data_IF_411022126624
#
_entry.id   IF_411022126624
#
_cell.length_a   1.000
_cell.length_b   1.000
_cell.length_c   1.000
_cell.angle_alpha   90.00
_cell.angle_beta   90.00
_cell.angle_gamma   90.00
#
_symmetry.space_group_name_H-M   'P 1'
#
loop_
_entity.id
_entity.type
_entity.pdbx_description
1 polymer ?
#
# COMPACT_ATOMS: atom_id res chain seq x y z
N UNK A 1 -9.38 24.65 -34.73
CA UNK A 1 -9.74 25.31 -33.26
C UNK A 1 -10.36 23.81 -32.69
N UNK A 2 -10.07 23.15 -32.11
CA UNK A 2 -10.97 22.33 -31.47
C UNK A 2 -11.41 22.56 -30.22
N UNK A 3 -12.78 22.31 -29.64
CA UNK A 3 -13.63 22.52 -28.60
C UNK A 3 -14.00 21.12 -27.75
N UNK A 4 -14.06 21.17 -26.63
CA UNK A 4 -13.81 20.06 -25.51
C UNK A 4 -14.59 20.48 -24.58
N UNK A 5 -16.10 19.94 -24.62
CA UNK A 5 -16.44 20.22 -22.99
C UNK A 5 -16.58 18.97 -22.15
N UNK A 6 -16.10 19.35 -20.96
CA UNK A 6 -16.56 18.15 -19.55
C UNK A 6 -17.59 18.35 -18.64
N UNK A 7 -18.45 17.44 -18.23
CA UNK A 7 -19.00 17.71 -16.90
C UNK A 7 -17.84 17.96 -16.45
N UNK A 8 -17.69 19.14 -15.09
CA UNK A 8 -16.57 19.43 -14.13
C UNK A 8 -16.43 18.01 -13.11
N UNK A 9 -17.17 17.52 -12.29
CA UNK A 9 -17.05 16.35 -12.17
C UNK A 9 -16.27 15.72 -12.46
N UNK A 10 -17.03 14.93 -13.62
CA UNK A 10 -16.16 13.39 -14.11
C UNK A 10 -14.78 13.95 -14.69
N UNK A 11 -14.83 15.50 -15.16
CA UNK A 11 -13.36 15.69 -15.14
C UNK A 11 -12.42 15.92 -14.08
N UNK A 12 -13.08 16.30 -12.79
CA UNK A 12 -12.19 16.42 -11.58
C UNK A 12 -11.41 14.94 -11.04
N UNK A 13 -12.93 14.29 -11.02
CA UNK A 13 -12.53 12.88 -10.56
C UNK A 13 -11.22 11.69 -11.18
N UNK A 14 -11.43 12.38 -12.51
CA UNK A 14 -10.07 11.98 -13.62
C UNK A 14 -9.19 12.43 -13.16
N UNK A 15 -8.84 13.48 -13.28
CA UNK A 15 -7.77 14.17 -12.62
C UNK A 15 -7.46 13.94 -11.35
N UNK A 16 -8.13 13.55 -10.28
CA UNK A 16 -7.95 12.92 -8.86
C UNK A 16 -7.11 11.72 -8.96
N UNK A 17 -7.39 10.95 -9.97
CA UNK A 17 -6.70 9.49 -10.17
C UNK A 17 -5.54 9.89 -10.56
N UNK A 18 -4.99 10.87 -11.82
CA UNK A 18 -3.64 11.32 -12.19
C UNK A 18 -2.96 11.70 -11.45
N UNK A 19 -3.52 12.36 -10.59
CA UNK A 19 -2.85 13.05 -9.32
C UNK A 19 -1.73 12.56 -8.64
N UNK A 20 -1.94 10.99 -8.63
CA UNK A 20 -1.43 10.59 -7.62
C UNK A 20 -0.27 10.13 -8.59
N UNK A 21 0.22 10.10 -9.47
CA UNK A 21 1.40 9.69 -10.10
C UNK A 21 2.27 11.24 -11.16
N UNK A 22 1.43 12.27 -10.85
CA UNK A 22 2.07 13.59 -11.50
C UNK A 22 3.04 14.00 -10.03
N UNK A 23 4.26 13.87 -10.26
CA UNK A 23 4.83 15.21 -9.44
C UNK A 23 5.20 16.62 -9.38
N UNK A 24 5.38 17.66 -8.58
CA UNK A 24 5.25 18.92 -8.45
C UNK A 24 6.84 19.01 -9.49
N UNK A 25 7.94 18.05 -9.63
CA UNK A 25 9.05 19.13 -10.24
C UNK A 25 9.42 17.62 -10.72
N UNK A 26 9.72 17.35 -12.00
CA UNK A 26 10.21 16.03 -12.69
C UNK A 26 11.41 16.96 -13.77
N UNK A 27 12.52 16.05 -13.67
CA UNK A 27 13.39 15.94 -14.82
C UNK A 27 13.09 16.08 -16.26
N UNK A 28 12.32 15.17 -16.89
CA UNK A 28 11.22 15.46 -18.18
C UNK A 28 9.88 16.23 -17.40
N UNK A 29 10.49 17.56 -17.91
CA UNK A 29 8.94 18.11 -17.55
C UNK A 29 7.64 18.45 -18.16
N UNK A 30 7.55 17.16 -19.36
CA UNK A 30 6.57 16.73 -19.76
C UNK A 30 5.78 16.45 -18.51
N UNK A 31 5.95 15.74 -18.20
CA UNK A 31 5.48 14.29 -16.62
C UNK A 31 5.36 15.34 -15.61
N UNK A 32 5.14 16.39 -16.11
CA UNK A 32 4.40 17.17 -14.80
C UNK A 32 2.84 18.14 -15.60
N UNK A 33 2.58 17.36 -16.66
CA UNK A 33 1.23 17.51 -17.07
C UNK A 33 0.22 15.99 -17.17
N UNK A 34 -0.57 16.16 -17.80
CA UNK A 34 -1.84 15.37 -18.27
C UNK A 34 -1.65 15.10 -19.45
N UNK A 35 -1.68 14.42 -20.12
CA UNK A 35 -2.05 14.02 -21.29
C UNK A 35 -3.84 13.52 -21.66
N UNK A 36 -4.01 14.56 -22.27
CA UNK A 36 -5.49 14.30 -23.02
C UNK A 36 -5.56 13.86 -24.68
N UNK A 37 -5.65 12.37 -24.27
CA UNK A 37 -6.10 12.01 -25.66
C UNK A 37 -7.85 11.88 -26.15
N UNK A 38 -8.36 12.35 -27.04
CA UNK A 38 -9.64 12.16 -27.66
C UNK A 38 -9.92 11.79 -28.05
N UNK A 39 -10.92 11.35 -28.76
CA UNK A 39 -11.47 10.79 -30.01
C UNK A 39 -13.12 10.72 -29.86
N UNK A 40 -13.96 11.31 -31.22
CA UNK A 40 -15.85 11.20 -30.83
C UNK A 40 -16.41 11.48 -29.27
N UNK A 41 -16.59 10.80 -28.52
CA UNK A 41 -17.01 11.57 -26.81
C UNK A 41 -16.51 10.78 -26.35
N UNK A 42 -15.27 10.33 -26.49
CA UNK A 42 -14.60 9.94 -25.34
C UNK A 42 -13.13 10.61 -24.93
N UNK A 43 -12.89 10.97 -23.90
CA UNK A 43 -11.07 11.71 -23.76
C UNK A 43 -10.58 10.41 -22.85
N UNK A 44 -8.89 9.93 -22.92
CA UNK A 44 -8.62 9.28 -22.15
C UNK A 44 -7.55 10.86 -21.09
N UNK A 45 -7.61 10.45 -19.98
CA UNK A 45 -6.51 11.23 -19.59
C UNK A 45 -5.16 10.30 -18.63
N UNK A 46 -3.69 10.64 -19.40
CA UNK A 46 -3.05 9.75 -19.04
C UNK A 46 -1.87 10.41 -18.01
N UNK A 47 -1.96 10.36 -17.14
CA UNK A 47 -0.49 10.70 -16.39
C UNK A 47 0.61 9.55 -16.14
N UNK A 48 1.67 9.85 -15.70
CA UNK A 48 2.82 9.24 -15.58
C UNK A 48 4.05 9.34 -15.05
N UNK A 49 5.00 8.84 -14.06
CA UNK A 49 5.84 9.28 -13.31
C UNK A 49 7.19 8.21 -13.58
N UNK A 50 6.61 7.51 -14.79
CA UNK A 50 7.50 6.18 -15.52
C UNK A 50 7.31 4.84 -14.25
N UNK A 51 7.43 4.98 -12.74
CA UNK A 51 7.22 3.76 -12.28
C UNK A 51 5.75 3.40 -11.96
N UNK A 52 4.92 4.46 -12.12
CA UNK A 52 3.24 4.59 -12.03
C UNK A 52 2.48 4.98 -13.20
N UNK A 53 1.27 4.32 -13.80
CA UNK A 53 0.92 5.13 -14.48
C UNK A 53 -0.66 4.93 -15.22
N UNK A 54 -1.73 5.96 -14.95
CA UNK A 54 -2.74 5.93 -14.69
C UNK A 54 -3.54 6.66 -16.05
N UNK A 55 -4.52 6.00 -16.42
CA UNK A 55 -5.10 6.30 -17.28
C UNK A 55 -6.73 6.55 -16.99
N UNK A 56 -7.17 7.54 -16.88
CA UNK A 56 -8.73 7.45 -16.67
C UNK A 56 -9.52 8.34 -17.50
N UNK A 57 -10.34 7.39 -17.95
CA UNK A 57 -11.89 7.84 -18.83
C UNK A 57 -12.87 9.25 -18.21
N UNK A 58 -12.82 10.11 -19.39
CA UNK A 58 -14.20 10.78 -19.00
C UNK A 58 -14.53 11.07 -20.36
N UNK A 59 -16.33 11.45 -20.30
CA UNK A 59 -16.79 11.49 -21.29
C UNK A 59 -16.60 12.99 -22.35
N UNK A 60 -16.90 13.34 -23.20
CA UNK A 60 -17.26 14.85 -23.93
C UNK A 60 -18.51 14.74 -23.55
N UNK A 61 -18.91 16.07 -23.56
CA UNK A 61 -20.51 15.89 -24.30
C UNK A 61 -20.90 15.79 -25.54
N UNK A 62 -19.84 16.70 -26.56
CA UNK A 62 -19.82 16.73 -28.13
C UNK A 62 -19.15 15.74 -28.47
N UNK A 63 -19.03 15.44 -30.13
CA UNK A 63 -18.38 14.13 -30.75
C UNK A 63 -17.24 15.34 -31.40
N UNK A 64 -15.82 15.15 -31.03
CA UNK A 64 -14.85 15.81 -31.51
C UNK A 64 -13.83 14.71 -32.73
N UNK A 65 -13.10 15.63 -33.45
CA UNK A 65 -12.20 14.57 -34.07
C UNK A 65 -10.84 14.22 -33.21
N UNK A 66 -9.81 13.15 -33.69
CA UNK A 66 -9.00 13.03 -32.82
C UNK A 66 -8.18 13.86 -32.90
N UNK A 67 -7.48 13.83 -31.47
CA UNK A 67 -6.30 15.03 -30.70
C UNK A 67 -5.95 14.38 -29.77
N UNK A 68 -4.84 15.15 -29.45
CA UNK A 68 -3.57 15.05 -28.05
C UNK A 68 -3.43 16.87 -27.51
N UNK A 69 -4.02 17.00 -26.58
CA UNK A 69 -3.38 17.72 -24.89
C UNK A 69 -2.18 18.01 -24.43
N UNK A 70 -1.32 18.25 -24.27
CA UNK A 70 -0.52 17.96 -22.94
C UNK A 70 -0.89 19.18 -22.20
N UNK A 71 -1.71 19.37 -20.64
CA UNK A 71 -2.25 20.32 -19.94
C UNK A 71 -1.31 20.25 -18.69
N UNK A 72 -0.62 21.52 -17.98
CA UNK A 72 0.27 21.27 -16.41
C UNK A 72 -1.13 20.63 -15.65
N UNK A 73 -0.49 19.85 -15.07
CA UNK A 73 -1.59 19.31 -14.22
C UNK A 73 -1.89 19.43 -13.01
N UNK A 74 -1.03 20.35 -12.43
CA UNK A 74 -1.47 21.46 -11.26
C UNK A 74 -2.97 22.72 -11.41
N UNK A 75 -2.53 22.98 -12.85
CA UNK A 75 -3.34 24.15 -13.10
C UNK A 75 -4.65 23.60 -13.63
N UNK A 76 -4.52 22.74 -14.36
CA UNK A 76 -5.81 22.12 -14.74
C UNK A 76 -7.11 21.82 -13.34
N UNK A 77 -6.18 21.31 -12.45
CA UNK A 77 -6.63 20.11 -11.12
C UNK A 77 -7.73 21.44 -10.53
N UNK A 78 -6.64 22.64 -10.20
CA UNK A 78 -6.62 23.13 -9.35
C UNK A 78 -8.01 24.52 -9.79
N UNK A 79 -7.91 24.32 -11.61
CA UNK A 79 -9.02 25.15 -12.34
C UNK A 79 -10.03 25.03 -11.65
N UNK A 80 -10.17 23.43 -12.10
CA UNK A 80 -11.67 22.45 -11.83
C UNK A 80 -11.97 21.75 -10.14
N UNK A 81 -11.13 22.11 -9.35
CA UNK A 81 -11.59 22.13 -7.75
C UNK A 81 -12.03 23.27 -7.42
N UNK A 82 -11.50 24.58 -7.93
CA UNK A 82 -11.74 26.03 -7.60
C UNK A 82 -13.11 26.04 -8.06
N UNK A 83 -13.63 26.01 -9.42
CA UNK A 83 -14.46 26.27 -10.32
C UNK A 83 -15.90 25.85 -9.55
N UNK A 84 -16.92 26.69 -9.90
CA UNK A 84 -18.30 26.32 -9.14
C UNK A 84 -19.23 26.06 -10.48
N UNK A 85 -18.47 25.89 -11.68
CA UNK A 85 -18.95 25.54 -13.37
C UNK A 85 -19.50 23.85 -13.28
N UNK A 86 -20.79 24.26 -13.68
CA UNK A 86 -21.06 22.61 -14.21
C UNK A 86 -20.09 21.99 -15.06
N UNK A 87 -19.80 22.98 -16.16
CA UNK A 87 -19.04 22.04 -17.24
C UNK A 87 -17.82 23.22 -17.81
N UNK A 88 -17.16 22.37 -17.96
CA UNK A 88 -15.45 23.38 -18.15
C UNK A 88 -15.28 23.19 -19.72
N UNK A 89 -15.28 23.90 -20.12
CA UNK A 89 -15.00 24.16 -22.11
C UNK A 89 -13.66 24.75 -22.43
N UNK A 90 -12.95 23.54 -22.81
CA UNK A 90 -11.59 23.47 -23.91
C UNK A 90 -11.70 24.42 -24.94
N UNK A 91 -10.41 25.55 -25.51
CA UNK A 91 -10.19 25.45 -26.66
C UNK A 91 -8.70 25.41 -27.11
N UNK A 92 -8.59 24.54 -28.07
CA UNK A 92 -7.23 24.64 -28.37
C UNK A 92 -6.81 24.89 -29.83
N UNK A 93 -5.89 25.49 -30.03
CA UNK A 93 -4.88 26.05 -31.25
C UNK A 93 -3.68 25.82 -30.79
N UNK A 94 -3.79 24.61 -31.81
CA UNK A 94 -2.25 23.64 -32.31
C UNK A 94 -0.94 24.90 -32.20
N UNK A 95 -1.55 26.12 -33.00
CA UNK A 95 -0.45 26.71 -33.52
C UNK A 95 0.61 27.61 -32.86
N UNK A 96 -0.18 27.73 -31.08
CA UNK A 96 0.37 28.37 -30.02
C UNK A 96 0.47 27.30 -28.77
N UNK A 97 -0.15 26.55 -28.88
CA UNK A 97 0.51 25.65 -27.57
C UNK A 97 -0.15 26.13 -26.09
N UNK A 98 -1.25 27.31 -26.37
CA UNK A 98 -2.06 27.46 -25.15
C UNK A 98 -3.68 26.57 -25.22
N UNK A 99 -4.10 26.81 -24.38
CA UNK A 99 -5.40 26.39 -24.19
C UNK A 99 -5.75 27.33 -23.38
N UNK A 100 -7.37 27.56 -23.86
CA UNK A 100 -8.66 28.56 -23.13
C UNK A 100 -8.99 28.02 -22.95
N UNK A 101 -9.51 27.98 -21.40
CA UNK A 101 -10.09 27.09 -20.42
C UNK A 101 -11.28 28.11 -19.91
N UNK A 102 -12.25 27.74 -20.35
CA UNK A 102 -13.72 28.44 -19.59
C UNK A 102 -14.61 27.75 -19.06
N UNK A 103 -14.69 28.19 -17.71
CA UNK A 103 -15.36 27.63 -16.15
C UNK A 103 -16.38 28.88 -15.83
N UNK A 104 -17.18 28.66 -16.07
CA UNK A 104 -18.59 29.62 -15.97
C UNK A 104 -18.07 31.28 -16.50
N UNK A 105 -17.88 31.86 -15.54
CA UNK A 105 -17.43 33.53 -15.70
C UNK A 105 -15.95 33.76 -15.74
N UNK A 106 -15.27 32.62 -15.51
CA UNK A 106 -14.08 32.59 -15.28
C UNK A 106 -13.08 32.25 -16.75
N UNK A 107 -12.25 32.83 -17.35
CA UNK A 107 -11.83 32.32 -18.31
C UNK A 107 -9.91 32.30 -17.94
N UNK A 108 -9.12 31.18 -18.58
CA UNK A 108 -8.09 31.15 -17.77
C UNK A 108 -7.01 30.74 -19.58
N UNK A 109 -5.71 31.22 -19.62
CA UNK A 109 -5.04 30.65 -20.53
C UNK A 109 -3.52 29.85 -20.08
N UNK A 110 -3.84 28.87 -20.17
CA UNK A 110 -2.77 27.91 -19.94
C UNK A 110 -1.65 27.74 -21.09
N UNK A 111 -0.54 27.71 -21.05
CA UNK A 111 0.53 27.39 -21.77
C UNK A 111 0.58 25.52 -22.10
N UNK A 112 0.53 25.05 -22.86
CA UNK A 112 0.76 23.27 -22.45
C UNK A 112 2.12 22.82 -22.89
N UNK A 113 2.47 21.41 -22.94
CA UNK A 113 3.62 20.87 -23.73
C UNK A 113 2.97 20.37 -24.65
N UNK A 114 4.08 19.78 -25.72
CA UNK A 114 4.22 19.62 -27.15
C UNK A 114 3.80 17.97 -26.75
N UNK A 115 2.44 17.36 -27.05
CA UNK A 115 1.55 15.91 -26.81
C UNK A 115 3.26 14.98 -27.38
N UNK A 116 3.99 14.97 -28.09
CA UNK A 116 4.96 13.95 -28.48
C UNK A 116 5.59 13.60 -27.61
N UNK A 117 5.99 14.92 -26.86
CA UNK A 117 7.32 14.66 -25.94
C UNK A 117 6.61 13.92 -24.50
N UNK A 118 5.54 13.64 -24.68
CA UNK A 118 4.80 12.34 -23.61
C UNK A 118 5.21 11.40 -24.04
N UNK A 119 5.25 10.28 -23.11
CA UNK A 119 6.15 8.55 -23.32
C UNK A 119 5.08 7.78 -23.77
N UNK A 120 5.00 7.01 -24.50
CA UNK A 120 4.08 6.04 -25.11
C UNK A 120 3.60 5.02 -24.37
N UNK A 121 2.35 5.24 -23.84
CA UNK A 121 1.65 4.06 -23.44
C UNK A 121 1.01 3.17 -23.69
N UNK A 122 1.59 1.62 -23.81
CA UNK A 122 1.15 0.83 -24.01
C UNK A 122 0.45 -0.55 -23.17
N UNK A 123 -1.11 0.03 -22.94
CA UNK A 123 -1.82 -1.38 -22.21
C UNK A 123 -1.89 -2.19 -23.29
N UNK A 124 -0.73 -3.01 -23.62
CA UNK A 124 -0.56 -4.31 -24.50
C UNK A 124 -1.68 -5.71 -23.90
N UNK A 125 -1.64 -5.49 -22.94
CA UNK A 125 -2.14 -7.12 -22.01
C UNK A 125 -4.04 -7.47 -22.60
N UNK A 126 -3.75 -8.20 -23.10
CA UNK A 126 -5.02 -8.61 -23.63
C UNK A 126 -6.00 -9.78 -22.38
N UNK A 127 -4.92 -10.06 -21.43
CA UNK A 127 -5.92 -10.43 -20.47
C UNK A 127 -5.96 -10.52 -19.06
N UNK A 128 -7.18 -9.91 -18.95
CA UNK A 128 -7.41 -9.26 -17.09
C UNK A 128 -8.35 -10.11 -16.40
N UNK A 129 -7.69 -10.52 -15.59
CA UNK A 129 -8.44 -11.32 -14.30
C UNK A 129 -9.57 -10.59 -13.47
N UNK A 130 -10.50 -11.07 -13.14
CA UNK A 130 -11.45 -10.75 -11.78
C UNK A 130 -10.28 -10.41 -10.63
N UNK A 131 -10.74 -9.54 -9.57
CA UNK A 131 -9.93 -9.37 -8.30
C UNK A 131 -10.79 -8.91 -7.53
N UNK A 132 -11.40 -9.16 -6.28
CA UNK A 132 -11.86 -8.43 -5.29
C UNK A 132 -10.78 -7.53 -4.80
N UNK A 133 -10.89 -6.43 -5.03
CA UNK A 133 -9.78 -5.32 -4.87
C UNK A 133 -9.76 -4.50 -3.82
N UNK A 134 -11.09 -4.55 -3.26
CA UNK A 134 -11.85 -4.23 -1.71
C UNK A 134 -10.80 -5.51 -0.84
N UNK A 135 -10.75 -6.69 -1.10
CA UNK A 135 -9.91 -7.49 -0.29
C UNK A 135 -8.44 -7.01 -0.18
N UNK A 136 -7.64 -7.10 -1.29
CA UNK A 136 -6.77 -6.89 -1.75
C UNK A 136 -5.70 -6.16 -0.63
N UNK A 137 -6.79 -4.34 -0.84
CA UNK A 137 -6.20 -3.82 0.30
C UNK A 137 -6.45 -3.60 1.31
N UNK A 138 -7.31 -4.22 1.68
CA UNK A 138 -7.35 -4.59 3.36
C UNK A 138 -6.42 -5.30 3.60
N UNK A 139 -6.36 -6.98 2.81
CA UNK A 139 -4.48 -7.34 3.19
C UNK A 139 -3.41 -6.91 3.13
N UNK A 140 -3.29 -5.83 2.37
CA UNK A 140 -1.94 -4.79 2.39
C UNK A 140 -2.14 -3.83 3.77
N UNK A 141 -3.02 -3.35 3.89
CA UNK A 141 -3.44 -2.35 5.43
C UNK A 141 -2.58 -3.59 6.34
N UNK A 142 -2.75 -5.10 6.78
CA UNK A 142 -2.13 -5.52 7.62
C UNK A 142 -0.68 -5.91 7.83
N UNK A 143 0.05 -5.93 6.25
CA UNK A 143 1.42 -6.19 6.11
C UNK A 143 2.05 -4.46 6.16
N UNK A 144 1.45 -3.68 5.30
CA UNK A 144 2.50 -2.70 4.97
C UNK A 144 3.59 -2.40 5.85
N UNK A 145 3.28 -1.74 7.08
CA UNK A 145 3.93 -1.60 8.33
C UNK A 145 5.31 -1.77 8.40
N UNK A 146 5.16 -3.20 8.05
CA UNK A 146 6.62 -3.72 7.88
C UNK A 146 7.33 -3.69 7.28
N UNK A 147 7.57 -3.05 6.03
CA UNK A 147 8.11 -2.38 4.88
C UNK A 147 9.39 -1.16 5.22
N UNK A 148 10.53 -0.78 4.79
CA UNK A 148 11.42 0.01 5.15
C UNK A 148 11.24 0.93 4.32
N UNK A 149 11.25 2.08 4.91
CA UNK A 149 11.45 3.08 3.62
C UNK A 149 12.65 3.51 3.55
N UNK A 150 13.83 2.84 3.79
CA UNK A 150 14.90 3.03 3.01
C UNK A 150 14.97 2.32 1.71
N UNK A 151 14.70 3.56 0.44
CA UNK A 151 15.01 3.03 -0.77
C UNK A 151 16.50 1.87 -1.19
N UNK A 152 17.09 1.68 -0.50
CA UNK A 152 18.68 1.44 -0.76
C UNK A 152 18.42 -0.13 -0.41
N UNK A 153 17.84 -0.81 -0.27
CA UNK A 153 16.69 -2.47 -0.36
C UNK A 153 15.70 -1.82 -0.51
N UNK A 154 15.64 -2.00 -2.00
CA UNK A 154 14.24 -2.02 -3.08
C UNK A 154 13.21 -2.56 -2.43
N UNK A 155 13.75 -4.28 -2.77
CA UNK A 155 12.79 -5.38 -2.32
C UNK A 155 11.94 -5.32 -0.80
N UNK A 156 12.81 -4.71 0.14
CA UNK A 156 12.12 -4.48 1.50
C UNK A 156 11.01 -3.49 1.40
N UNK A 157 10.87 -2.48 0.72
CA UNK A 157 10.22 -1.04 0.57
C UNK A 157 9.02 -1.89 -0.64
N UNK A 158 8.64 -2.85 -0.48
CA UNK A 158 8.21 -3.39 -1.58
C UNK A 158 7.29 -4.51 -0.49
N UNK A 159 5.95 -4.85 -1.02
CA UNK A 159 5.12 -6.29 -0.77
C UNK A 159 5.63 -7.35 -1.66
N UNK A 160 6.04 -8.61 -1.13
CA UNK A 160 6.39 -9.67 -2.06
C UNK A 160 4.64 -10.33 -1.95
N UNK A 161 4.29 -10.86 -3.56
CA UNK A 161 3.04 -11.10 -3.62
C UNK A 161 3.84 -12.82 -4.27
N UNK A 162 3.10 -14.05 -3.40
CA UNK A 162 3.82 -15.05 -4.09
C UNK A 162 2.67 -16.31 -3.80
N UNK A 163 2.75 -17.27 -4.80
CA UNK A 163 1.85 -18.50 -4.80
C UNK A 163 2.67 -19.66 -4.36
N UNK A 164 2.21 -20.15 -3.16
CA UNK A 164 2.84 -21.26 -2.57
C UNK A 164 2.25 -22.65 -2.88
N UNK A 165 2.63 -24.08 -3.13
CA UNK A 165 2.26 -25.05 -2.97
C UNK A 165 2.56 -25.63 -1.97
N UNK A 166 1.55 -26.19 -0.90
CA UNK A 166 1.91 -26.50 0.60
C UNK A 166 2.21 -28.09 0.27
N UNK A 167 2.26 -28.71 0.90
CA UNK A 167 2.45 -30.00 0.94
C UNK A 167 1.70 -31.10 0.98
N UNK A 168 0.21 -30.51 1.29
CA UNK A 168 -0.58 -31.23 1.33
C UNK A 168 -1.78 -31.65 -0.10
N UNK A 169 -0.53 -30.36 -1.35
CA UNK A 169 -0.87 -30.44 -2.31
C UNK A 169 -2.17 -28.73 -2.72
N UNK A 170 -2.27 -28.16 -2.02
CA UNK A 170 -3.21 -26.99 -1.46
C UNK A 170 -2.26 -26.05 -2.14
N UNK A 171 -2.78 -24.97 -2.56
CA UNK A 171 -2.06 -23.91 -3.19
C UNK A 171 -2.67 -22.19 -2.01
N UNK A 172 -1.91 -21.73 -1.88
CA UNK A 172 -2.01 -20.11 -1.01
C UNK A 172 -1.29 -19.22 -1.58
N UNK A 173 -1.74 -18.23 -1.55
CA UNK A 173 -1.52 -16.80 -1.58
C UNK A 173 -0.23 -15.97 -0.30
N UNK A 174 1.06 -16.12 -0.14
CA UNK A 174 1.47 -15.51 0.57
C UNK A 174 1.59 -13.65 0.13
N UNK A 175 1.17 -12.43 1.21
CA UNK A 175 1.50 -11.43 1.07
C UNK A 175 2.55 -11.18 2.21
N UNK A 176 3.65 -10.66 1.76
CA UNK A 176 5.23 -10.59 3.01
C UNK A 176 5.43 -9.47 2.39
N UNK A 177 5.64 -8.62 3.93
CA UNK A 177 6.75 -7.58 3.94
C UNK A 177 7.98 -7.41 5.08
N UNK A 178 8.96 -7.07 4.87
CA UNK A 178 10.29 -6.68 6.31
C UNK A 178 10.86 -5.82 6.03
N UNK A 179 11.21 -5.41 7.09
CA UNK A 179 12.52 -4.20 7.20
C UNK A 179 13.86 -4.84 8.08
N UNK A 180 13.71 -6.49 7.90
CA UNK A 180 15.27 -7.06 8.77
C UNK A 180 14.68 -7.05 10.20
N UNK A 181 14.29 -6.53 10.60
CA UNK A 181 14.04 -6.07 12.11
C UNK A 181 12.57 -6.69 12.70
N UNK A 182 11.57 -6.73 11.35
CA UNK A 182 10.12 -7.43 11.19
C UNK A 182 9.68 -7.95 10.54
N UNK A 183 9.23 -8.91 10.73
CA UNK A 183 8.38 -9.35 9.68
C UNK A 183 6.61 -9.89 9.74
N UNK A 184 6.25 -9.64 8.74
CA UNK A 184 4.59 -9.86 8.63
C UNK A 184 4.38 -10.74 6.84
N UNK A 185 3.80 -11.75 7.55
CA UNK A 185 2.97 -13.24 6.71
C UNK A 185 1.81 -12.93 6.54
N UNK A 186 1.00 -12.77 5.58
CA UNK A 186 -0.20 -12.72 5.98
C UNK A 186 -0.43 -14.24 4.40
N UNK A 187 -1.01 -15.16 4.69
CA UNK A 187 -1.14 -16.34 4.21
C UNK A 187 -2.72 -16.96 3.85
N UNK A 188 -2.94 -16.30 2.42
CA UNK A 188 -4.69 -15.90 1.70
C UNK A 188 -5.08 -17.36 1.90
N UNK A 189 -6.33 -17.80 2.54
CA UNK A 189 -6.67 -18.82 2.52
C UNK A 189 -8.30 -18.83 0.81
N UNK A 190 -8.32 -19.47 0.18
CA UNK A 190 -9.10 -19.69 -0.61
C UNK A 190 -9.51 -17.76 -1.43
N UNK A 191 -8.56 -17.29 -1.35
CA UNK A 191 -8.64 -16.09 -2.33
C UNK A 191 -8.00 -15.92 -4.01
N UNK A 192 -8.76 -16.38 -4.71
CA UNK A 192 -8.35 -16.60 -6.27
C UNK A 192 -7.65 -14.84 -6.70
N UNK A 193 -6.41 -15.08 -6.49
CA UNK A 193 -5.63 -14.12 -6.88
C UNK A 193 -4.72 -15.29 -8.00
N UNK A 194 -5.02 -14.75 -9.43
CA UNK A 194 -4.17 -15.26 -10.57
C UNK A 194 -3.17 -14.19 -10.82
N UNK A 195 -2.19 -14.75 -10.28
CA UNK A 195 -0.44 -13.90 -10.53
C UNK A 195 0.12 -15.22 -11.24
N UNK A 196 0.77 -14.68 -12.13
CA UNK A 196 1.91 -15.90 -12.77
C UNK A 196 2.83 -16.34 -11.86
N UNK A 197 3.14 -17.97 -12.30
CA UNK A 197 3.65 -18.48 -11.63
C UNK A 197 5.20 -17.97 -11.66
N UNK A 198 5.72 -16.81 -10.91
CA UNK A 198 7.03 -16.69 -11.34
C UNK A 198 7.88 -17.10 -9.94
N UNK A 199 9.10 -17.90 -10.47
CA UNK A 199 10.09 -17.70 -9.35
C UNK A 199 10.56 -16.76 -8.64
N UNK A 200 9.85 -17.02 -7.43
CA UNK A 200 9.97 -16.03 -6.28
C UNK A 200 9.02 -14.83 -6.04
N UNK A 201 8.13 -15.10 -6.69
CA UNK A 201 6.97 -14.28 -6.62
C UNK A 201 6.83 -12.60 -7.10
N UNK A 202 5.91 -12.26 -6.94
CA UNK A 202 5.98 -10.95 -7.06
C UNK A 202 6.18 -9.53 -6.46
N UNK A 203 7.37 -8.44 -6.30
CA UNK A 203 7.29 -7.22 -5.90
C UNK A 203 6.89 -5.97 -6.17
N UNK A 204 5.68 -5.61 -5.75
CA UNK A 204 4.74 -4.45 -5.69
C UNK A 204 5.84 -2.91 -4.83
N UNK A 205 6.21 -2.37 -5.76
CA UNK A 205 6.71 -0.98 -4.76
C UNK A 205 5.82 -0.25 -3.80
N UNK A 206 6.05 -0.54 -2.48
CA UNK A 206 5.17 -0.04 -1.57
C UNK A 206 4.26 1.37 -1.77
N UNK A 207 4.97 1.91 -2.22
CA UNK A 207 4.71 3.57 -3.00
C UNK A 207 3.59 3.49 -3.70
N UNK A 208 3.71 2.40 -4.89
CA UNK A 208 2.94 2.28 -5.79
C UNK A 208 1.34 1.28 -5.19
N UNK A 209 1.41 0.67 -4.23
CA UNK A 209 0.42 -0.27 -3.42
C UNK A 209 -0.28 0.85 -2.82
N UNK A 210 0.43 2.13 -2.35
CA UNK A 210 -0.62 2.73 -1.66
C UNK A 210 -1.59 3.83 -2.41
N UNK A 211 -0.46 4.37 -3.47
CA UNK A 211 -1.92 5.06 -4.91
C UNK A 211 -2.52 3.78 -4.96
N UNK A 212 -2.50 2.45 -5.36
CA UNK A 212 -3.70 1.97 -5.33
C UNK A 212 -5.05 1.63 -4.26
N UNK A 213 -4.38 1.65 -3.21
CA UNK A 213 -5.31 1.94 -2.01
C UNK A 213 -5.86 3.44 -2.06
N UNK A 214 -5.75 4.28 -2.85
CA UNK A 214 -6.30 5.89 -2.63
C UNK A 214 -7.12 5.28 -3.88
N UNK A 215 -6.45 5.43 -5.08
CA UNK A 215 -7.38 4.95 -6.38
C UNK A 215 -8.66 4.15 -6.57
N UNK A 216 -8.69 3.05 -5.55
CA UNK A 216 -9.35 1.88 -5.30
C UNK A 216 -10.50 1.88 -4.48
N UNK A 217 -10.13 3.15 -3.45
CA UNK A 217 -10.63 2.89 -2.35
C UNK A 217 -12.45 2.46 -2.01
N UNK A 218 -12.72 3.32 -2.45
CA UNK A 218 -14.24 2.68 -3.05
C UNK A 218 -15.28 1.93 -4.08
N UNK A 219 -13.82 0.99 -4.48
CA UNK A 219 -14.45 -0.12 -5.70
C UNK A 219 -13.86 -1.85 -4.88
N UNK A 220 -14.85 -2.29 -5.32
CA UNK A 220 -15.03 -3.55 -4.26
C UNK A 220 -14.53 -4.56 -5.50
N UNK A 221 -14.77 -4.58 -6.93
CA UNK A 221 -14.54 -5.30 -7.73
C UNK A 221 -13.34 -4.95 -9.05
N UNK A 222 -12.45 -5.36 -9.31
CA UNK A 222 -11.86 -4.89 -10.32
C UNK A 222 -11.37 -5.79 -11.21
N UNK A 223 -10.19 -5.84 -12.27
CA UNK A 223 -9.38 -6.47 -13.14
C UNK A 223 -8.06 -6.08 -12.88
N UNK A 224 -7.46 -7.38 -13.00
CA UNK A 224 -6.26 -7.72 -12.67
C UNK A 224 -5.41 -8.20 -13.64
N UNK A 225 -4.03 -7.70 -14.35
CA UNK A 225 -3.12 -8.30 -15.25
C UNK A 225 -2.09 -7.97 -14.78
N UNK A 226 -0.74 -9.44 -14.88
CA UNK A 226 0.54 -8.57 -14.38
C UNK A 226 1.17 -10.14 -15.65
N UNK A 227 2.74 -8.89 -16.20
CA UNK A 227 3.55 -9.59 -16.62
C UNK A 227 5.17 -9.42 -15.85
N UNK A 228 6.02 -9.86 -16.45
CA UNK A 228 7.15 -9.82 -16.08
C UNK A 228 7.49 -8.69 -15.23
N UNK A 229 7.21 -7.36 -16.08
CA UNK A 229 7.78 -5.65 -15.41
C UNK A 229 6.70 -5.26 -14.84
N UNK A 230 5.47 -5.43 -14.73
CA UNK A 230 4.22 -4.69 -14.41
C UNK A 230 2.95 -4.81 -13.55
N UNK A 231 2.25 -4.61 -13.37
CA UNK A 231 1.08 -4.93 -12.66
C UNK A 231 0.04 -3.65 -13.03
N UNK A 232 -1.14 -4.41 -13.84
CA UNK A 232 -1.90 -3.45 -14.21
C UNK A 232 -3.50 -4.04 -13.18
N UNK A 233 -3.93 -2.80 -12.53
CA UNK A 233 -5.79 -2.89 -11.84
C UNK A 233 -6.52 -1.90 -12.74
N UNK A 234 -7.70 -2.76 -13.25
CA UNK A 234 -8.71 -1.60 -14.26
C UNK A 234 -10.34 -1.85 -13.64
N UNK A 235 -10.97 -0.72 -13.48
CA UNK A 235 -12.35 -0.50 -13.50
C UNK A 235 -12.57 -0.70 -14.75
N UNK A 236 -13.99 0.06 -14.81
CA UNK A 236 -14.98 0.49 -15.96
C UNK A 236 -14.01 2.30 -16.52
N UNK A 237 -13.70 2.95 -15.29
CA UNK A 237 -13.32 4.36 -15.19
C UNK A 237 -11.61 4.46 -15.51
N UNK A 238 -10.90 3.84 -14.48
CA UNK A 238 -9.34 3.98 -14.39
C UNK A 238 -8.33 2.44 -14.54
N UNK A 239 -7.36 2.72 -15.30
CA UNK A 239 -6.45 1.89 -15.65
C UNK A 239 -5.26 2.31 -14.93
N UNK A 240 -4.90 1.79 -13.18
CA UNK A 240 -3.68 1.86 -12.55
C UNK A 240 -2.65 1.12 -13.19
N UNK A 241 -1.51 1.31 -13.75
CA UNK A 241 -0.10 0.28 -13.93
C UNK A 241 1.20 0.54 -12.95
N UNK A 242 1.65 -0.36 -12.19
CA UNK A 242 2.77 -0.11 -11.63
C UNK A 242 3.79 -0.92 -12.50
N UNK A 243 4.97 -0.48 -12.05
CA UNK A 243 6.45 -1.32 -12.47
C UNK A 243 6.35 -2.24 -11.20
N UNK A 244 7.05 -3.24 -11.35
CA UNK A 244 7.14 -4.21 -10.11
C UNK A 244 8.66 -4.14 -9.71
N UNK A 245 9.45 -4.53 -8.97
CA UNK A 245 10.59 -4.88 -8.45
C UNK A 245 11.33 -5.90 -9.09
N UNK A 246 12.56 -6.05 -9.55
CA UNK A 246 13.28 -7.14 -10.01
C UNK A 246 14.07 -7.43 -8.81
N UNK A 247 13.69 -7.34 -8.16
CA UNK A 247 14.69 -7.82 -6.83
C UNK A 247 14.27 -9.22 -5.93
N UNK A 248 15.20 -9.48 -5.66
CA UNK A 248 14.89 -11.10 -5.29
C UNK A 248 14.25 -10.73 -3.71
N UNK A 249 13.54 -11.34 -3.15
CA UNK A 249 12.75 -10.75 -1.89
C UNK A 249 13.30 -12.13 -0.86
N UNK A 250 13.48 -11.96 0.50
CA UNK A 250 14.14 -12.87 1.40
C UNK A 250 13.05 -13.90 1.38
N UNK A 251 13.46 -15.73 1.31
CA UNK A 251 12.71 -16.87 1.36
C UNK A 251 11.98 -16.83 2.83
N UNK A 252 10.73 -16.24 2.74
CA UNK A 252 10.21 -15.99 4.46
C UNK A 252 9.75 -17.41 5.34
N UNK A 253 9.51 -18.08 4.06
CA UNK A 253 8.92 -20.03 4.67
C UNK A 253 10.05 -20.61 5.76
N UNK A 254 11.17 -20.45 5.53
CA UNK A 254 12.49 -20.94 6.84
C UNK A 254 12.47 -19.89 7.82
N UNK A 255 11.94 -19.18 7.75
CA UNK A 255 11.97 -18.08 9.24
C UNK A 255 10.70 -18.38 9.81
N UNK A 256 9.74 -18.40 9.40
CA UNK A 256 8.22 -18.07 10.09
C UNK A 256 8.06 -19.81 10.65
N UNK A 257 8.47 -20.95 9.84
CA UNK A 257 7.75 -22.42 9.94
C UNK A 257 6.91 -23.23 8.79
N UNK A 258 5.89 -24.01 8.95
CA UNK A 258 4.94 -24.26 8.68
C UNK A 258 3.81 -23.93 9.64
N UNK A 259 3.16 -23.86 8.96
CA UNK A 259 1.45 -23.31 9.63
C UNK A 259 1.21 -24.48 10.47
N UNK A 260 1.48 -25.46 10.79
CA UNK A 260 1.07 -26.47 11.39
C UNK A 260 2.15 -26.39 12.90
N UNK A 261 3.55 -26.25 12.42
CA UNK A 261 4.50 -25.93 13.27
C UNK A 261 4.17 -24.36 14.27
N UNK A 262 3.87 -23.72 13.84
CA UNK A 262 3.22 -22.34 14.40
C UNK A 262 2.00 -22.65 14.99
N UNK A 263 1.27 -23.15 14.80
CA UNK A 263 -0.23 -23.98 15.57
C UNK A 263 0.02 -25.08 16.96
N UNK A 264 1.15 -25.52 16.42
CA UNK A 264 1.93 -26.05 17.68
C UNK A 264 2.69 -25.51 18.72
N UNK A 265 2.70 -24.55 18.72
CA UNK A 265 3.64 -23.71 19.88
C UNK A 265 2.49 -22.77 20.48
N UNK A 266 3.11 -23.27 21.82
CA UNK A 266 2.49 -22.97 23.01
C UNK A 266 2.43 -20.93 22.92
N UNK A 267 1.22 -20.46 23.43
CA UNK A 267 0.86 -19.09 23.13
C UNK A 267 0.26 -18.22 24.40
N UNK A 268 0.20 -17.08 24.81
CA UNK A 268 0.06 -16.18 25.86
C UNK A 268 -1.56 -15.51 24.71
N UNK A 269 -2.28 -15.57 25.43
CA UNK A 269 -3.52 -14.49 25.38
C UNK A 269 -4.00 -13.53 25.89
N UNK A 270 -3.77 -12.52 25.35
CA UNK A 270 -3.85 -11.17 26.08
C UNK A 270 -4.62 -10.44 25.29
N UNK A 271 -5.84 -9.16 26.25
CA UNK A 271 -6.75 -8.30 25.95
C UNK A 271 -5.92 -7.27 24.72
N UNK A 272 -6.50 -7.50 23.77
CA UNK A 272 -5.67 -6.59 22.84
C UNK A 272 -5.82 -4.38 23.10
N UNK A 273 -6.76 -4.42 23.72
CA UNK A 273 -6.69 -3.10 24.13
C UNK A 273 -6.44 -2.72 25.87
N UNK A 274 -6.29 -3.84 26.37
CA UNK A 274 -5.09 -3.50 27.61
C UNK A 274 -3.97 -3.26 27.47
N UNK A 275 -3.25 -4.08 26.53
CA UNK A 275 -2.03 -4.53 25.69
C UNK A 275 -1.70 -3.18 25.39
N UNK A 276 -2.91 -2.42 24.70
CA UNK A 276 -1.90 -1.24 23.81
C UNK A 276 -1.98 -0.29 24.98
N UNK A 277 -2.76 -0.06 25.80
CA UNK A 277 -2.53 1.27 27.14
C UNK A 277 -1.34 0.84 27.65
N UNK A 278 -1.28 -0.44 28.22
CA UNK A 278 0.29 -0.99 29.08
C UNK A 278 0.93 -0.39 28.25
N UNK A 279 1.53 -0.81 26.67
CA UNK A 279 2.48 -0.19 26.46
C UNK A 279 2.31 1.09 26.01
N UNK A 280 1.41 1.93 25.79
CA UNK A 280 1.18 3.69 25.95
C UNK A 280 2.42 3.94 27.23
N UNK A 281 1.33 2.99 28.56
CA UNK A 281 1.98 3.68 29.41
C UNK A 281 3.43 3.44 29.70
N UNK A 282 3.68 2.32 29.26
CA UNK A 282 5.31 2.37 29.66
C UNK A 282 6.31 2.63 28.47
N UNK A 283 5.97 3.34 27.83
CA UNK A 283 6.58 3.62 26.57
C UNK A 283 6.66 5.43 27.13
N UNK A 284 5.95 5.81 27.90
CA UNK A 284 5.70 7.33 28.48
C UNK A 284 7.50 8.15 28.83
N UNK A 285 8.00 6.95 29.06
CA UNK A 285 9.19 7.40 29.49
C UNK A 285 10.34 7.83 28.42
N UNK A 286 10.51 7.04 27.28
CA UNK A 286 10.93 6.90 26.16
C UNK A 286 11.28 8.29 25.62
N UNK A 287 12.25 9.02 24.94
CA UNK A 287 12.39 9.95 23.90
C UNK A 287 12.95 9.98 23.23
N UNK A 288 12.88 10.89 22.10
CA UNK A 288 14.15 10.79 20.71
C UNK A 288 15.29 10.35 20.75
N UNK A 289 15.90 10.32 21.81
CA UNK A 289 17.17 9.90 22.40
C UNK A 289 17.26 8.43 22.64
N UNK A 290 16.14 7.87 22.71
CA UNK A 290 15.77 6.44 22.44
C UNK A 290 15.64 5.38 21.36
N UNK A 291 16.11 5.66 20.38
CA UNK A 291 16.29 5.46 19.32
C UNK A 291 15.69 3.86 18.59
N UNK A 292 16.01 3.25 19.76
CA UNK A 292 14.64 1.61 19.27
C UNK A 292 13.85 1.46 20.45
N UNK A 293 13.57 2.45 21.19
CA UNK A 293 12.41 2.21 22.16
C UNK A 293 11.86 1.11 22.50
N UNK A 294 13.23 0.70 23.12
CA UNK A 294 13.24 -1.02 23.56
C UNK A 294 11.78 -1.17 25.12
N UNK A 295 10.85 -1.85 24.85
CA UNK A 295 10.78 -2.56 26.27
C UNK A 295 10.56 -3.81 26.49
N UNK A 296 10.17 -4.52 27.35
CA UNK A 296 10.52 -5.40 27.92
C UNK A 296 9.47 -6.27 28.58
N UNK A 297 8.74 -7.64 28.48
CA UNK A 297 7.32 -8.22 28.44
C UNK A 297 8.21 -9.31 29.06
N UNK A 298 7.68 -9.61 30.37
CA UNK A 298 7.63 -10.66 31.08
C UNK A 298 6.63 -11.09 31.09
N UNK A 299 6.45 -12.57 30.90
CA UNK A 299 5.20 -13.51 31.13
C UNK A 299 5.49 -14.47 32.35
N UNK A 300 4.28 -14.51 33.45
CA UNK A 300 4.39 -14.99 34.43
C UNK A 300 3.28 -15.41 34.89
N UNK A 301 2.67 -16.86 35.50
CA UNK A 301 1.77 -17.61 35.16
C UNK A 301 0.65 -16.38 34.30
N UNK A 302 -0.34 -15.99 35.41
CA UNK A 302 -1.90 -14.77 34.39
C UNK A 302 -1.40 -13.37 34.43
N UNK A 303 -0.04 -13.41 34.65
CA UNK A 303 0.26 -11.74 34.55
C UNK A 303 1.54 -11.52 33.33
N UNK A 304 1.39 -10.19 33.22
CA UNK A 304 2.32 -9.53 32.17
C UNK A 304 2.97 -8.64 32.91
N UNK A 305 3.96 -8.63 32.59
CA UNK A 305 4.64 -7.47 33.57
C UNK A 305 5.57 -6.74 32.11
N UNK A 306 5.43 -5.08 32.38
CA UNK A 306 5.95 -4.49 30.88
C UNK A 306 6.56 -3.61 31.96
N UNK A 307 8.00 -3.56 30.81
CA UNK A 307 9.08 -2.10 31.87
C UNK A 307 9.37 -1.75 30.48
N UNK A 308 10.04 -0.27 30.49
CA UNK A 308 10.93 0.23 29.74
C UNK A 308 11.71 1.13 30.29
N UNK A 309 13.04 1.63 29.78
CA UNK A 309 14.53 2.21 30.62
C UNK A 309 14.50 3.13 29.38
N UNK A 310 14.72 4.37 29.99
CA UNK A 310 15.32 5.51 28.45
C UNK A 310 17.04 5.95 29.17
N UNK A 311 17.39 5.71 28.19
CA UNK A 311 18.48 6.11 28.28
C UNK A 311 19.11 7.63 29.12
N UNK A 312 18.45 8.30 29.13
CA UNK A 312 18.12 9.41 29.93
C UNK A 312 18.08 9.45 31.88
N UNK A 313 17.70 8.00 31.61
CA UNK A 313 17.53 7.68 33.18
C UNK A 313 15.91 7.50 33.40
N UNK A 314 15.01 7.59 32.55
CA UNK A 314 13.79 7.55 33.65
C UNK A 314 13.32 6.08 33.14
N UNK A 315 12.61 5.59 33.71
CA UNK A 315 12.04 4.35 34.17
C UNK A 315 10.76 3.98 34.42
N UNK A 316 9.90 2.98 33.91
CA UNK A 316 8.29 2.43 33.86
C UNK A 316 8.29 0.89 34.25
N UNK A 317 7.17 1.34 34.63
CA UNK A 317 6.66 -0.53 34.71
C UNK A 317 5.32 -0.54 35.05
N UNK A 318 4.45 -1.34 34.32
CA UNK A 318 3.41 -1.85 34.39
C UNK A 318 2.85 -3.18 34.27
N UNK A 319 1.68 -3.59 35.05
CA UNK A 319 1.48 -5.00 35.02
C UNK A 319 -0.40 -5.66 34.45
N UNK A 320 -0.24 -6.31 33.74
CA UNK A 320 -2.04 -6.25 33.66
C UNK A 320 -1.50 -8.08 33.62
N UNK A 321 -3.70 -8.50 34.19
CA UNK A 321 -3.60 -9.93 33.97
C UNK A 321 -4.41 -10.20 32.73
N UNK A 322 -3.88 -11.37 32.16
CA UNK A 322 -3.63 -11.85 31.20
C UNK A 322 -4.60 -13.25 31.13
N UNK A 323 -5.46 -13.50 30.06
CA UNK A 323 -6.35 -14.82 30.02
C UNK A 323 -5.40 -15.92 30.05
N UNK A 324 -4.99 -16.24 29.38
CA UNK A 324 -3.80 -17.35 29.35
C UNK A 324 -2.25 -16.88 28.86
N UNK A 325 -1.61 -17.30 30.13
CA UNK A 325 -0.02 -17.45 30.31
C UNK A 325 0.78 -18.68 29.36
N UNK A 326 2.01 -18.33 30.10
CA UNK A 326 2.48 -19.91 29.15
C UNK A 326 3.08 -20.55 30.40
N UNK A 327 3.45 -22.07 30.54
CA UNK A 327 3.47 -23.09 31.43
C UNK A 327 4.98 -22.69 32.18
N UNK A 328 5.50 -22.20 32.08
CA UNK A 328 7.28 -21.79 32.54
C UNK A 328 7.06 -20.19 32.17
N UNK A 329 7.78 -19.23 32.97
CA UNK A 329 8.45 -18.24 32.58
C UNK A 329 8.69 -17.54 31.25
N UNK A 330 8.63 -16.85 30.56
CA UNK A 330 8.99 -16.03 29.03
C UNK A 330 9.29 -14.86 29.35
N UNK A 331 10.10 -14.19 28.47
CA UNK A 331 10.92 -12.76 28.45
C UNK A 331 11.53 -12.75 27.32
N UNK A 332 11.29 -11.03 26.78
CA UNK A 332 11.07 -11.05 25.76
C UNK A 332 11.55 -9.32 25.61
N UNK A 333 12.12 -8.44 25.20
CA UNK A 333 12.78 -7.19 25.01
C UNK A 333 12.58 -6.74 23.48
N UNK A 334 11.98 -6.21 22.95
CA UNK A 334 11.62 -5.41 21.54
C UNK A 334 11.32 -4.39 21.33
N UNK A 335 11.34 -4.34 20.14
CA UNK A 335 10.76 -2.20 20.18
C UNK A 335 9.13 -2.12 20.17
N UNK A 336 8.84 -1.43 21.43
CA UNK A 336 7.58 -1.18 21.59
C UNK A 336 7.00 -0.16 20.16
N UNK A 337 7.43 0.46 19.42
CA UNK A 337 6.62 0.65 18.00
C UNK A 337 5.95 -0.25 17.12
N UNK A 338 6.89 -1.05 16.84
CA UNK A 338 6.83 -2.65 15.83
C UNK A 338 5.65 -3.21 16.82
N UNK A 339 5.42 -3.46 18.01
CA UNK A 339 4.62 -4.51 18.70
C UNK A 339 3.11 -3.27 18.49
N UNK A 340 3.36 -2.16 18.48
CA UNK A 340 1.67 -1.62 18.56
C UNK A 340 1.58 -1.47 17.28
N UNK A 341 2.18 -1.13 16.07
CA UNK A 341 1.83 -1.16 14.79
C UNK A 341 1.19 -2.74 14.53
N UNK A 342 2.12 -4.10 14.68
CA UNK A 342 1.00 -5.00 14.48
C UNK A 342 -0.10 -5.27 15.24
N UNK A 343 -0.30 -5.11 16.90
CA UNK A 343 -1.62 -5.20 17.35
C UNK A 343 -2.89 -4.36 17.12
N UNK A 344 -2.38 -3.27 16.28
CA UNK A 344 -3.49 -2.36 15.92
C UNK A 344 -4.05 -2.67 14.68
N UNK A 345 -3.20 -3.55 13.84
CA UNK A 345 -3.93 -4.43 12.69
C UNK A 345 -4.76 -5.50 12.68
N UNK A 346 -4.26 -6.09 14.12
CA UNK A 346 -5.25 -7.26 14.49
C UNK A 346 -6.49 -6.79 14.93
N UNK A 347 -7.61 -8.14 14.12
CA UNK A 347 -9.23 -7.45 14.06
C UNK A 347 -9.86 -7.79 15.22
N UNK A 348 -9.27 -9.26 16.08
CA UNK A 348 -9.43 -10.03 17.33
C UNK A 348 -9.39 -8.73 18.42
N UNK A 349 -10.21 -9.03 19.71
CA UNK A 349 -10.23 -8.65 20.57
C UNK A 349 -8.90 -9.31 21.64
N UNK A 350 -8.68 -10.31 21.06
CA UNK A 350 -7.23 -11.13 21.95
C UNK A 350 -6.40 -10.57 21.34
N UNK A 351 -4.73 -10.66 21.59
CA UNK A 351 -3.88 -11.19 21.03
C UNK A 351 -3.15 -11.99 21.52
N UNK A 352 -2.65 -13.74 20.49
CA UNK A 352 -2.19 -14.79 20.41
C UNK A 352 -1.02 -14.10 20.30
N UNK A 353 0.26 -13.96 21.62
CA UNK A 353 1.56 -13.80 21.72
C UNK A 353 2.52 -14.95 21.69
N UNK A 354 3.28 -15.48 21.28
CA UNK A 354 4.40 -16.56 20.93
C UNK A 354 6.18 -15.86 21.38
N UNK A 355 5.89 -16.19 22.76
CA UNK A 355 7.96 -16.38 23.23
C UNK A 355 7.79 -17.49 23.55
N UNK A 356 9.51 -17.95 22.97
CA UNK A 356 9.71 -19.25 23.16
C UNK A 356 10.75 -18.75 24.07
N UNK A 357 11.79 -20.22 24.93
CA UNK A 357 12.41 -20.14 26.04
C UNK A 357 13.73 -19.45 25.54
N UNK A 358 14.54 -20.04 23.83
CA UNK A 358 15.37 -19.02 24.26
C UNK A 358 15.24 -17.50 23.32
N UNK A 359 16.13 -16.53 24.63
CA UNK A 359 15.77 -14.99 24.36
C UNK A 359 16.35 -14.80 23.38
N UNK A 360 17.27 -15.32 22.50
CA UNK A 360 17.30 -14.94 20.67
C UNK A 360 16.06 -15.34 19.92
N UNK A 361 14.39 -15.79 19.89
CA UNK A 361 14.39 -16.08 19.18
C UNK A 361 13.07 -14.88 19.19
N UNK A 362 12.75 -14.72 18.19
CA UNK A 362 11.81 -13.40 17.69
C UNK A 362 10.33 -13.60 18.92
N UNK A 363 9.90 -12.57 18.94
CA UNK A 363 8.30 -12.40 19.17
C UNK A 363 6.91 -12.93 18.42
N UNK A 364 6.83 -13.59 18.23
CA UNK A 364 5.67 -13.82 17.44
C UNK A 364 3.85 -13.68 17.80
N UNK A 365 3.32 -12.88 16.77
CA UNK A 365 2.14 -12.44 17.23
C UNK A 365 1.20 -13.68 15.90
N UNK A 366 0.10 -14.03 16.15
CA UNK A 366 -0.62 -14.91 15.47
C UNK A 366 -2.25 -14.76 15.25
N UNK A 367 -2.91 -14.37 14.16
CA UNK A 367 -4.23 -14.52 14.23
C UNK A 367 -4.89 -15.20 13.03
N UNK A 368 -5.57 -15.91 13.07
CA UNK A 368 -6.36 -16.87 12.00
C UNK A 368 -8.16 -16.88 12.24
N UNK A 369 -8.19 -16.33 11.20
CA UNK A 369 -9.54 -16.29 9.77
C UNK A 369 -9.91 -17.66 9.41
N UNK A 370 -11.41 -17.48 9.07
CA UNK A 370 -11.49 -18.28 7.61
C UNK A 370 -10.73 -18.23 6.06
N UNK A 371 -10.45 -16.64 6.26
CA UNK A 371 -9.76 -15.66 5.30
C UNK A 371 -8.59 -15.84 5.29
N UNK A 372 -7.38 -15.86 6.28
CA UNK A 372 -6.21 -15.79 6.16
C UNK A 372 -5.38 -16.36 7.86
N UNK A 373 -4.41 -16.76 7.19
CA UNK A 373 -3.86 -16.83 8.89
C UNK A 373 -2.39 -16.37 8.83
N UNK A 374 -2.47 -14.98 9.81
CA UNK A 374 -1.62 -14.20 9.78
C UNK A 374 -0.45 -14.09 10.96
N UNK A 375 0.55 -14.55 10.52
CA UNK A 375 2.19 -13.95 11.27
C UNK A 375 3.00 -13.03 11.22
N UNK A 376 3.24 -12.47 12.32
CA UNK A 376 4.33 -11.28 12.32
C UNK A 376 5.57 -11.93 13.63
N UNK A 377 6.08 -11.33 13.11
CA UNK A 377 7.66 -11.06 13.90
C UNK A 377 7.95 -10.40 14.03
N UNK A 378 8.76 -9.97 15.57
CA UNK A 378 9.76 -8.86 15.91
C UNK A 378 10.95 -9.87 16.47
N UNK A 379 12.06 -9.12 15.58
CA UNK A 379 13.15 -9.68 16.42
C UNK A 379 13.55 -9.03 17.66
N UNK A 380 14.25 -9.82 18.69
CA UNK A 380 14.42 -9.46 19.68
C UNK A 380 15.80 -8.46 19.62
N UNK A 381 15.38 -7.68 21.08
CA UNK A 381 16.52 -6.54 21.43
C UNK A 381 17.43 -7.03 22.28
N UNK A 382 18.76 -7.19 21.99
CA UNK A 382 20.19 -7.43 23.09
C UNK A 382 19.80 -6.25 24.43
N UNK A 383 19.38 -6.44 25.79
CA UNK A 383 19.50 -5.35 26.48
C UNK A 383 21.11 -5.47 27.63
#
# INVERSE_FOLDING_TARGET
MIKLTFKKDELLKALDYCSSCVEKKHPMVVLTSVLFSFKDKECTLSATNLEITVLAKVNLEESVEEGKIAVPARSIHDICRLSRAETIIFKYGESNNVLDITADKSEYKVPCFNPSDFPEISDTLKEYKPVKISKLISFYKKVQFSMTENYMTKAYSGVLIIKIKNDDGTESVDMVTTDIHRLSVLMLKNFALDIPEFEGGIVIPGKNFAEITKIFAEVEDAYLAIDDEKMFIKNENVTFISRLFKNEFPKHRPIIGTYEVLNGKEFSVVNRKELIEAIKRVVIVLNSEDKMWVSKYFFNGNVLKLTANSNTGGTSTDEIVIEKGFSTERSVAVNAKYFLDVINVIDDNNVNVIVEEAANKPMTLKEETDEFFYVHMIMPLRI
#
